data_IF_290969871535
#
_entry.id   IF_290969871535
#
_cell.length_a   1.000
_cell.length_b   1.000
_cell.length_c   1.000
_cell.angle_alpha   90.00
_cell.angle_beta   90.00
_cell.angle_gamma   90.00
#
_symmetry.space_group_name_H-M   'P 1'
#
loop_
_entity.id
_entity.type
_entity.pdbx_description
1 polymer ?
#
# COMPACT_ATOMS: atom_id res chain seq x y z
N UNK A 1 -9.50 -8.04 -15.59
CA UNK A 1 -8.26 -7.87 -14.81
C UNK A 1 -8.88 -6.70 -13.31
N UNK A 2 -8.05 -7.12 -12.24
CA UNK A 2 -8.85 -6.85 -11.02
C UNK A 2 -7.34 -6.66 -10.00
N UNK A 3 -7.66 -5.61 -9.58
CA UNK A 3 -6.85 -4.91 -8.17
C UNK A 3 -7.26 -5.33 -6.89
N UNK A 4 -6.68 -5.77 -5.81
CA UNK A 4 -6.79 -5.43 -4.48
C UNK A 4 -5.81 -5.05 -3.59
N UNK A 5 -5.80 -3.99 -2.77
CA UNK A 5 -4.54 -3.17 -2.45
C UNK A 5 -5.05 -2.70 -1.12
N UNK A 6 -3.93 -2.99 -0.24
CA UNK A 6 -3.95 -2.71 1.41
C UNK A 6 -2.65 -2.67 2.32
N UNK A 7 -2.70 -1.77 3.26
CA UNK A 7 -1.58 -1.47 4.43
C UNK A 7 -1.47 -2.55 4.98
N UNK A 8 -0.24 -3.05 5.18
CA UNK A 8 0.30 -4.37 6.27
C UNK A 8 0.91 -3.51 7.25
N UNK A 9 0.75 -4.05 8.51
CA UNK A 9 1.66 -3.41 9.19
C UNK A 9 2.58 -4.88 10.51
N UNK A 10 3.87 -5.03 10.22
CA UNK A 10 4.43 -6.28 11.23
C UNK A 10 3.72 -6.33 12.37
N UNK A 11 3.87 -4.91 13.21
CA UNK A 11 3.84 -5.24 14.92
C UNK A 11 2.11 -5.62 15.00
N UNK A 12 1.09 -5.45 13.46
CA UNK A 12 -0.26 -5.66 14.05
C UNK A 12 -0.43 -7.19 13.19
N UNK A 13 0.63 -7.74 12.96
CA UNK A 13 0.06 -9.11 12.44
C UNK A 13 -0.11 -9.34 10.96
N UNK A 14 0.04 -8.03 10.34
CA UNK A 14 -0.28 -7.77 8.44
C UNK A 14 -1.71 -6.88 8.92
N UNK A 15 -2.04 -6.93 10.54
CA UNK A 15 -3.76 -6.08 10.42
C UNK A 15 -3.02 -4.32 9.58
N UNK A 16 -3.86 -3.76 8.59
CA UNK A 16 -5.17 -3.48 8.99
C UNK A 16 -5.29 -4.84 7.47
N UNK A 17 -4.73 -4.82 6.52
CA UNK A 17 -4.42 -6.01 5.46
C UNK A 17 -6.11 -5.79 4.63
N UNK A 18 -6.42 -6.85 4.14
CA UNK A 18 -7.64 -6.76 3.66
C UNK A 18 -8.84 -5.86 3.79
N UNK A 19 -8.77 -5.16 5.34
CA UNK A 19 -10.00 -4.44 5.88
C UNK A 19 -9.24 -3.25 5.73
N UNK A 20 -7.96 -2.51 4.96
CA UNK A 20 -7.63 -1.35 5.00
C UNK A 20 -8.45 -0.36 4.95
N UNK A 21 -9.78 -0.30 3.74
CA UNK A 21 -10.60 0.62 3.89
C UNK A 21 -11.95 0.41 4.86
N UNK A 22 -11.75 -0.64 5.19
CA UNK A 22 -12.88 -0.41 6.57
C UNK A 22 -12.00 -0.77 7.92
N UNK A 23 -10.96 -0.40 8.16
CA UNK A 23 -9.96 -0.25 9.38
C UNK A 23 -10.92 0.50 10.80
N UNK A 24 -10.87 0.98 10.60
CA UNK A 24 -12.17 2.48 11.49
C UNK A 24 -13.49 2.11 11.61
N UNK A 25 -13.94 0.51 10.46
CA UNK A 25 -15.84 0.81 10.36
C UNK A 25 -15.90 0.77 9.17
N UNK A 26 -17.38 0.23 8.94
CA UNK A 26 -17.55 1.19 7.73
C UNK A 26 -18.08 2.33 7.41
N UNK A 27 -18.15 3.04 6.47
CA UNK A 27 -18.24 4.83 6.33
C UNK A 27 -16.99 5.12 6.93
N UNK A 28 -15.94 4.87 8.01
CA UNK A 28 -15.02 5.49 7.81
C UNK A 28 -14.03 5.85 7.24
N UNK A 29 -13.46 7.86 7.93
CA UNK A 29 -12.78 8.50 6.81
C UNK A 29 -11.49 7.79 6.59
N UNK A 30 -10.68 8.54 6.02
CA UNK A 30 -9.06 8.55 5.82
C UNK A 30 -8.52 8.59 7.55
N UNK A 31 -8.98 10.04 7.65
CA UNK A 31 -8.82 10.33 9.14
C UNK A 31 -9.07 9.36 10.22
N UNK A 32 -10.13 9.07 9.94
CA UNK A 32 -10.55 7.76 11.22
C UNK A 32 -9.72 6.46 11.53
N UNK A 33 -9.55 6.17 10.16
CA UNK A 33 -8.31 4.63 9.88
C UNK A 33 -6.72 5.11 9.97
N UNK A 34 -6.72 6.30 9.66
CA UNK A 34 -5.46 6.94 10.46
C UNK A 34 -5.49 7.12 11.76
N UNK A 35 -6.12 7.59 12.93
CA UNK A 35 -6.18 7.35 14.29
C UNK A 35 -6.61 6.23 14.85
N UNK A 36 -6.71 5.34 14.12
CA UNK A 36 -6.94 3.95 14.69
C UNK A 36 -5.55 3.57 14.55
N UNK A 37 -4.97 3.61 13.45
CA UNK A 37 -4.02 3.30 13.22
C UNK A 37 -2.65 3.49 14.21
N UNK A 38 -2.79 4.69 14.37
CA UNK A 38 -1.73 5.48 15.48
C UNK A 38 -2.31 4.84 17.13
N UNK A 39 -3.24 4.85 17.08
CA UNK A 39 -3.75 4.39 18.54
C UNK A 39 -3.17 3.35 19.25
N UNK A 40 -2.95 2.29 18.20
CA UNK A 40 -2.42 0.96 17.97
C UNK A 40 -1.34 0.85 18.38
N UNK A 41 -0.56 1.94 17.47
CA UNK A 41 0.93 1.96 17.92
C UNK A 41 1.62 2.80 18.62
N UNK A 42 0.82 3.27 19.55
CA UNK A 42 0.77 4.49 20.42
C UNK A 42 2.40 4.45 21.34
N UNK A 43 2.49 3.24 21.86
CA UNK A 43 3.89 3.15 22.86
C UNK A 43 4.71 1.89 21.94
N UNK A 44 4.49 1.88 20.75
CA UNK A 44 5.33 1.15 19.86
C UNK A 44 6.41 1.92 19.00
N UNK A 45 7.33 1.50 19.31
CA UNK A 45 9.23 2.47 19.08
C UNK A 45 9.36 2.02 17.70
N UNK A 46 9.56 3.05 16.83
CA UNK A 46 9.86 3.12 15.37
C UNK A 46 10.17 1.97 14.67
N UNK A 47 11.44 1.69 15.37
CA UNK A 47 11.87 0.30 14.25
C UNK A 47 11.20 -1.19 14.60
N UNK A 48 9.87 -0.68 15.34
CA UNK A 48 8.91 -2.21 15.11
C UNK A 48 7.60 -1.83 14.61
N UNK A 49 7.78 -0.24 13.87
CA UNK A 49 6.35 -0.11 12.87
C UNK A 49 7.01 -0.14 11.46
N UNK A 50 7.70 -1.12 11.06
CA UNK A 50 7.48 -1.65 9.64
C UNK A 50 6.43 -1.98 9.05
N UNK A 51 6.34 -1.78 8.53
CA UNK A 51 5.02 -1.84 7.13
C UNK A 51 4.99 -2.07 5.69
N UNK A 52 4.17 -1.99 4.96
CA UNK A 52 4.35 -2.36 3.53
C UNK A 52 2.88 -1.85 3.09
N UNK A 53 2.86 -1.18 1.99
CA UNK A 53 1.70 -1.13 1.06
C UNK A 53 1.66 -2.35 0.01
N UNK A 54 0.57 -2.89 -0.19
CA UNK A 54 0.55 -3.83 -0.88
C UNK A 54 -0.62 -4.07 -2.51
N UNK A 55 -0.35 -4.63 -3.60
CA UNK A 55 -1.08 -4.16 -4.64
C UNK A 55 -1.20 -5.80 -5.10
N UNK A 56 -2.10 -6.60 -5.26
CA UNK A 56 -2.01 -7.86 -5.84
C UNK A 56 -3.46 -7.31 -7.01
N UNK A 57 -2.74 -7.88 -8.12
CA UNK A 57 -3.68 -7.94 -9.45
C UNK A 57 -3.56 -9.30 -9.83
N UNK A 58 -5.02 -9.44 -10.63
CA UNK A 58 -5.49 -10.72 -11.25
C UNK A 58 -5.75 -10.09 -12.36
N UNK A 59 -5.55 -11.42 -13.45
CA UNK A 59 -5.70 -11.36 -14.67
C UNK A 59 -6.26 -12.88 -15.17
N UNK A 60 -7.81 -12.64 -15.50
CA UNK A 60 -8.19 -14.25 -16.45
C UNK A 60 -7.99 -13.78 -17.91
N UNK A 61 -7.26 -14.86 -18.75
CA UNK A 61 -7.20 -14.21 -20.19
C UNK A 61 -8.17 -15.12 -20.86
N UNK A 62 -8.82 -14.99 -22.21
CA UNK A 62 -9.87 -15.44 -22.67
C UNK A 62 -9.78 -16.51 -23.11
N UNK A 63 -8.13 -17.10 -22.79
CA UNK A 63 -8.28 -18.88 -22.91
C UNK A 63 -7.86 -19.52 -21.64
N UNK A 64 -9.11 -19.36 -20.35
CA UNK A 64 -9.22 -19.52 -19.52
C UNK A 64 -8.03 -19.67 -18.15
N UNK A 65 -6.34 -19.15 -19.05
CA UNK A 65 -5.39 -19.03 -17.98
C UNK A 65 -5.60 -17.86 -17.09
N UNK A 66 -4.82 -17.93 -16.00
CA UNK A 66 -4.99 -16.84 -15.22
C UNK A 66 -3.82 -17.07 -13.91
N UNK A 67 -3.33 -15.50 -13.95
CA UNK A 67 -2.44 -14.92 -13.32
C UNK A 67 -2.71 -14.21 -12.30
N UNK A 68 -1.45 -13.84 -11.05
CA UNK A 68 -1.06 -12.63 -10.48
C UNK A 68 -0.21 -12.38 -10.14
N UNK A 69 -0.28 -10.73 -9.95
CA UNK A 69 1.34 -10.35 -9.51
C UNK A 69 1.09 -9.67 -8.26
N UNK A 70 2.12 -9.53 -7.24
CA UNK A 70 2.40 -8.69 -6.16
C UNK A 70 3.28 -8.01 -6.34
N UNK A 71 2.99 -6.38 -5.89
CA UNK A 71 3.64 -5.22 -5.78
C UNK A 71 4.22 -5.08 -4.32
N UNK A 72 4.91 -4.67 -3.77
CA UNK A 72 4.96 -3.87 -2.34
C UNK A 72 5.71 -2.77 -2.72
N UNK A 73 5.22 -1.71 -1.55
CA UNK A 73 6.55 -1.05 -1.19
C UNK A 73 6.81 -1.21 0.09
N UNK A 74 7.96 -1.08 0.59
CA UNK A 74 8.09 -1.19 1.90
C UNK A 74 8.11 -0.11 2.79
N UNK A 75 8.06 0.09 4.02
CA UNK A 75 8.25 1.40 4.62
C UNK A 75 7.86 1.06 6.18
N UNK A 76 7.62 2.96 6.59
CA UNK A 76 7.25 2.41 8.10
C UNK A 76 5.80 3.27 8.98
N UNK A 77 5.20 2.89 9.03
CA UNK A 77 4.33 4.04 9.60
C UNK A 77 4.85 5.16 11.10
N UNK A 78 4.71 6.22 10.59
CA UNK A 78 5.49 7.93 11.56
C UNK A 78 4.50 8.06 13.24
N UNK A 79 4.77 8.42 13.13
CA UNK A 79 4.09 9.15 14.65
C UNK A 79 2.87 9.91 14.62
N UNK A 80 2.90 10.66 13.19
CA UNK A 80 2.33 11.93 13.53
C UNK A 80 1.85 11.54 11.56
N UNK A 81 0.83 12.28 11.20
CA UNK A 81 0.37 12.53 10.09
C UNK A 81 0.93 14.06 9.22
N UNK A 82 1.42 13.75 8.23
CA UNK A 82 2.69 14.71 7.32
C UNK A 82 2.24 14.77 6.03
N UNK A 83 2.42 15.51 4.85
CA UNK A 83 1.85 15.58 4.11
C UNK A 83 0.56 15.65 3.23
N UNK A 84 0.08 16.53 2.48
CA UNK A 84 -1.37 16.69 1.88
C UNK A 84 -1.65 15.88 0.48
N UNK A 85 -0.32 15.62 -0.44
CA UNK A 85 -1.12 14.51 -1.23
C UNK A 85 -1.09 12.87 -1.26
N UNK A 86 -1.95 12.66 -2.03
CA UNK A 86 -2.62 11.23 -1.89
C UNK A 86 -3.57 10.77 -1.33
N UNK A 87 -3.98 9.78 -0.13
CA UNK A 87 -5.16 9.23 0.28
C UNK A 87 -4.70 8.32 1.05
N UNK A 88 -6.04 7.50 1.92
CA UNK A 88 -5.90 6.68 2.98
C UNK A 88 -4.99 6.51 4.01
N UNK A 89 -3.73 5.89 3.70
CA UNK A 89 -2.65 5.48 5.35
C UNK A 89 -1.44 6.66 4.26
N UNK A 90 -1.46 7.62 3.18
CA UNK A 90 0.22 7.97 3.08
C UNK A 90 0.40 9.02 3.84
N UNK A 91 -0.21 9.89 4.64
CA UNK A 91 0.32 10.65 5.39
C UNK A 91 1.14 10.05 6.71
N UNK A 92 0.68 8.78 7.03
CA UNK A 92 1.53 7.70 7.71
C UNK A 92 2.65 7.07 7.04
N UNK A 93 2.49 6.75 6.17
CA UNK A 93 3.36 6.05 5.31
C UNK A 93 4.95 6.14 5.03
N UNK A 94 5.95 6.49 6.26
CA UNK A 94 7.35 6.80 5.91
C UNK A 94 8.35 6.02 5.23
N UNK A 95 8.76 6.66 4.26
CA UNK A 95 10.33 5.80 3.51
C UNK A 95 11.37 6.46 3.70
N UNK A 96 11.91 5.50 4.10
CA UNK A 96 13.66 6.16 5.00
C UNK A 96 14.09 6.36 3.92
N UNK A 97 14.26 5.87 2.89
CA UNK A 97 14.77 6.83 1.44
C UNK A 97 14.74 7.79 1.08
N UNK A 98 13.16 8.31 1.30
CA UNK A 98 13.29 9.70 0.67
C UNK A 98 13.11 10.59 1.94
N UNK A 99 13.18 10.18 3.06
CA UNK A 99 12.67 11.21 4.31
C UNK A 99 11.78 11.41 4.78
N UNK A 100 10.88 10.93 4.54
CA UNK A 100 9.43 11.79 4.36
C UNK A 100 8.08 10.89 4.30
N UNK A 101 6.67 10.81 4.37
CA UNK A 101 5.70 9.90 3.97
C UNK A 101 5.42 10.15 2.73
N UNK A 102 4.83 8.92 2.11
CA UNK A 102 4.25 8.76 0.49
C UNK A 102 3.38 10.37 0.07
N UNK A 103 2.75 10.69 1.40
CA UNK A 103 1.50 12.14 1.64
C UNK A 103 2.38 13.44 1.37
N UNK A 104 3.77 13.63 1.71
CA UNK A 104 4.95 14.18 0.98
C UNK A 104 5.71 14.65 0.15
N UNK A 105 5.23 13.06 -1.02
CA UNK A 105 5.70 13.33 -2.43
C UNK A 105 4.98 13.90 -3.65
N UNK A 106 5.95 14.62 -3.96
CA UNK A 106 4.82 14.97 -5.61
C UNK A 106 4.11 13.54 -6.19
N UNK A 107 3.21 13.26 -7.01
CA UNK A 107 1.94 12.33 -7.07
C UNK A 107 3.41 11.77 -8.47
N UNK A 108 3.66 12.64 -9.11
CA UNK A 108 4.69 11.18 -10.31
C UNK A 108 5.52 10.83 -9.61
N UNK A 109 6.18 10.92 -8.90
CA UNK A 109 7.22 10.55 -8.07
C UNK A 109 6.90 9.20 -7.08
N UNK A 110 5.59 9.57 -6.69
CA UNK A 110 5.05 7.97 -5.80
C UNK A 110 4.43 7.44 -6.53
N UNK A 111 3.97 7.63 -8.01
CA UNK A 111 3.84 6.64 -8.99
C UNK A 111 5.12 5.89 -9.37
N UNK A 112 5.88 6.36 -9.60
CA UNK A 112 7.62 5.83 -10.04
C UNK A 112 7.50 4.26 -8.51
N UNK A 113 7.58 4.62 -7.78
CA UNK A 113 7.60 4.01 -6.27
C UNK A 113 6.89 2.99 -6.16
N UNK A 114 5.57 3.38 -5.89
CA UNK A 114 4.28 3.02 -5.35
C UNK A 114 4.22 1.18 -5.84
N UNK A 115 3.87 0.42 -5.13
CA UNK A 115 3.27 -0.86 -4.65
C UNK A 115 2.18 -0.78 -6.28
N UNK A 116 1.22 -0.13 -6.31
CA UNK A 116 0.69 0.04 -8.13
C UNK A 116 1.60 -0.19 -8.63
N UNK A 117 2.19 0.83 -8.86
CA UNK A 117 3.08 1.05 -10.12
C UNK A 117 4.18 0.32 -10.29
N UNK A 118 4.94 -0.87 -9.16
CA UNK A 118 5.28 -1.79 -9.59
C UNK A 118 4.29 -3.15 -9.80
N UNK A 119 3.15 -3.49 -9.24
CA UNK A 119 2.58 -4.38 -9.73
C UNK A 119 2.19 -4.04 -11.12
N UNK A 120 1.94 -3.17 -12.05
CA UNK A 120 1.46 -2.94 -13.20
C UNK A 120 2.53 -2.95 -14.18
N UNK A 121 3.63 -2.70 -13.60
CA UNK A 121 4.96 -2.80 -14.62
C UNK A 121 4.99 -4.46 -14.41
N UNK A 122 5.10 -5.17 -13.23
CA UNK A 122 5.03 -7.02 -13.24
C UNK A 122 4.08 -7.51 -14.28
N UNK A 123 2.57 -6.63 -13.97
CA UNK A 123 1.64 -7.16 -14.71
C UNK A 123 1.76 -7.42 -16.45
N UNK A 124 2.38 -6.18 -16.82
CA UNK A 124 2.63 -5.56 -18.31
C UNK A 124 4.07 -6.88 -18.71
N UNK A 125 5.05 -6.95 -18.09
CA UNK A 125 6.22 -7.77 -18.35
C UNK A 125 5.41 -9.83 -18.57
N UNK A 126 4.57 -10.29 -17.35
CA UNK A 126 4.13 -11.19 -16.98
C UNK A 126 2.90 -11.03 -18.65
N UNK A 127 1.80 -10.08 -18.65
CA UNK A 127 1.11 -10.25 -20.37
C UNK A 127 2.32 -10.10 -21.05
N UNK A 128 3.19 -9.57 -21.95
CA UNK A 128 4.03 -10.09 -22.62
C UNK A 128 4.71 -11.39 -22.86
N UNK A 129 5.01 -11.86 -21.74
CA UNK A 129 5.58 -13.66 -21.95
C UNK A 129 4.34 -14.31 -22.10
N UNK A 130 3.36 -14.43 -21.91
CA UNK A 130 1.67 -15.14 -22.27
C UNK A 130 1.16 -14.77 -23.74
N UNK A 131 1.48 -13.78 -23.90
CA UNK A 131 0.52 -13.27 -25.45
C UNK A 131 1.66 -12.97 -26.07
N UNK A 132 2.75 -13.58 -25.87
CA UNK A 132 3.76 -13.45 -27.11
C UNK A 132 4.05 -12.21 -27.28
N UNK A 133 3.73 -11.09 -27.02
CA UNK A 133 4.36 -9.38 -27.52
C UNK A 133 5.50 -8.77 -27.23
#
# INVERSE_FOLDING_TARGET
>A
MADDSGLEVDYLNGAPGIYSSRFAGEGASDEDRNNKLLSLLKDVPFEKRKARFVCVIAVILSNEEYFTVRGTVEGYIGFEPKGDNGFGYDPLFYLPEYNMTSAQMEPSKKHEISHRGKAMRMMLEELKKRLEI
#
